data_IF_980711611130
#
_entry.id   IF_980711611130
#
_cell.length_a   1.000
_cell.length_b   1.000
_cell.length_c   1.000
_cell.angle_alpha   90.00
_cell.angle_beta   90.00
_cell.angle_gamma   90.00
#
_symmetry.space_group_name_H-M   'P 1'
#
loop_
_entity.id
_entity.type
_entity.pdbx_description
1 polymer ?
#
# COMPACT_ATOMS: atom_id res chain seq x y z
N UNK A 1 -32.31 -18.94 14.02
CA UNK A 1 -32.23 -17.63 13.78
C UNK A 1 -30.76 -17.71 14.70
N UNK A 2 -29.73 -18.14 14.06
CA UNK A 2 -28.06 -18.54 14.80
C UNK A 2 -27.68 -16.70 14.13
N UNK A 3 -27.12 -16.26 15.21
CA UNK A 3 -26.31 -14.65 15.29
C UNK A 3 -24.96 -15.86 15.54
N UNK A 4 -24.37 -16.04 14.37
CA UNK A 4 -23.10 -16.00 14.26
C UNK A 4 -22.18 -14.76 14.71
N UNK A 5 -22.18 -13.77 16.14
CA UNK A 5 -20.83 -12.86 16.26
C UNK A 5 -19.54 -13.60 16.03
N UNK A 6 -18.97 -13.38 14.76
CA UNK A 6 -17.38 -13.66 14.74
C UNK A 6 -16.58 -12.15 14.86
N UNK A 7 -15.84 -12.66 16.47
CA UNK A 7 -15.62 -11.18 16.73
C UNK A 7 -13.93 -11.37 15.93
N UNK A 8 -13.71 -12.16 15.16
CA UNK A 8 -12.45 -12.06 14.44
C UNK A 8 -12.66 -13.39 12.95
N UNK A 9 -12.40 -12.98 12.04
CA UNK A 9 -12.03 -13.46 10.63
C UNK A 9 -10.41 -13.50 10.67
N UNK A 10 -10.35 -15.67 10.70
CA UNK A 10 -9.30 -16.33 10.62
C UNK A 10 -8.92 -16.49 8.87
N UNK A 11 -8.19 -16.75 8.64
CA UNK A 11 -7.37 -17.26 7.25
C UNK A 11 -8.20 -18.90 7.30
N UNK A 12 -7.81 -19.42 8.08
CA UNK A 12 -8.38 -20.62 8.16
C UNK A 12 -10.21 -20.60 7.70
N UNK A 13 -10.96 -19.63 7.94
CA UNK A 13 -12.32 -19.99 7.97
C UNK A 13 -12.39 -19.60 6.44
N UNK A 14 -11.45 -18.77 5.59
CA UNK A 14 -11.72 -18.35 3.98
C UNK A 14 -10.89 -20.11 3.25
N UNK A 15 -10.48 -20.87 3.70
CA UNK A 15 -9.97 -22.02 2.94
C UNK A 15 -11.01 -23.16 2.54
N UNK A 16 -12.05 -23.15 3.03
CA UNK A 16 -13.28 -23.64 2.30
C UNK A 16 -13.94 -23.67 1.28
N UNK A 17 -13.89 -22.01 1.43
CA UNK A 17 -14.91 -21.48 0.22
C UNK A 17 -13.82 -20.64 -1.12
N UNK A 18 -12.48 -20.83 -0.66
CA UNK A 18 -11.56 -20.45 -2.18
C UNK A 18 -10.90 -21.70 -2.61
N UNK A 19 -11.37 -21.85 -3.93
CA UNK A 19 -10.94 -22.92 -4.52
C UNK A 19 -10.07 -22.68 -6.14
N UNK A 20 -10.42 -21.28 -6.08
CA UNK A 20 -9.90 -20.25 -7.57
C UNK A 20 -9.16 -19.42 -7.06
N UNK A 21 -8.44 -18.94 -7.78
CA UNK A 21 -7.27 -17.66 -7.97
C UNK A 21 -7.96 -16.82 -6.63
N UNK A 22 -7.27 -16.28 -5.43
CA UNK A 22 -7.60 -15.67 -4.62
C UNK A 22 -6.98 -14.16 -4.65
N UNK A 23 -7.58 -13.48 -4.83
CA UNK A 23 -7.26 -11.44 -4.43
C UNK A 23 -8.20 -11.35 -2.99
N UNK A 24 -7.16 -11.07 -1.71
CA UNK A 24 -7.69 -10.49 -0.72
C UNK A 24 -7.25 -9.34 -0.46
N UNK A 25 -8.05 -8.49 0.22
CA UNK A 25 -7.97 -7.42 0.91
C UNK A 25 -8.35 -7.26 2.38
N UNK A 26 -7.39 -6.77 2.97
CA UNK A 26 -7.80 -7.56 4.54
C UNK A 26 -7.47 -5.75 5.03
N UNK A 27 -8.06 -5.48 5.83
CA UNK A 27 -7.95 -3.89 6.12
C UNK A 27 -8.98 -3.63 7.54
N UNK A 28 -7.47 -4.19 8.32
CA UNK A 28 -8.03 -4.60 9.86
C UNK A 28 -6.86 -4.50 10.61
N UNK A 29 -7.16 -3.97 12.22
CA UNK A 29 -6.26 -3.94 13.22
C UNK A 29 -5.65 -5.48 13.53
N UNK A 30 -5.59 -6.26 12.73
CA UNK A 30 -5.41 -7.51 12.63
C UNK A 30 -4.97 -7.97 11.62
N UNK A 31 -4.92 -7.06 10.26
CA UNK A 31 -4.39 -7.46 9.18
C UNK A 31 -3.29 -8.50 8.87
N UNK A 32 -2.29 -8.57 9.79
CA UNK A 32 -1.12 -9.35 10.26
C UNK A 32 -1.11 -11.10 9.73
N UNK A 33 -2.57 -11.21 10.84
CA UNK A 33 -3.03 -12.73 11.19
C UNK A 33 -2.77 -13.26 9.20
N UNK A 34 -3.36 -12.77 8.46
CA UNK A 34 -3.55 -12.82 6.66
C UNK A 34 -1.98 -13.00 6.26
N UNK A 35 -0.57 -12.46 6.57
CA UNK A 35 0.54 -12.48 6.05
C UNK A 35 0.77 -14.11 5.75
N UNK A 36 0.29 -14.86 6.56
CA UNK A 36 0.95 -16.45 5.96
C UNK A 36 -0.41 -17.15 5.18
N UNK A 37 -1.08 -16.28 4.51
CA UNK A 37 -2.48 -17.31 3.88
C UNK A 37 -1.39 -17.87 2.70
N UNK A 38 -1.47 -19.17 2.41
CA UNK A 38 -0.98 -20.14 1.64
C UNK A 38 -1.83 -20.48 0.84
N UNK A 39 -1.07 -20.47 -0.82
CA UNK A 39 -1.72 -20.74 -2.01
C UNK A 39 -2.54 -22.45 -1.53
N UNK A 40 -3.70 -22.62 -2.25
CA UNK A 40 -3.71 -24.29 -1.75
C UNK A 40 -3.85 -24.58 -3.19
N UNK A 41 -3.63 -26.09 -3.84
CA UNK A 41 -3.56 -26.42 -5.42
C UNK A 41 -2.75 -25.88 -6.23
N UNK A 42 -1.01 -24.75 -5.52
CA UNK A 42 -0.71 -23.82 -6.30
C UNK A 42 -1.21 -22.99 -7.00
N UNK A 43 -3.03 -22.96 -6.88
CA UNK A 43 -3.55 -21.69 -7.28
C UNK A 43 -2.58 -20.00 -7.39
N UNK A 44 -2.93 -19.21 -7.91
CA UNK A 44 -2.85 -17.67 -7.24
C UNK A 44 -3.13 -17.14 -6.48
N UNK A 45 -2.36 -16.80 -5.34
CA UNK A 45 -2.77 -15.75 -4.03
C UNK A 45 -2.14 -14.78 -4.22
N UNK A 46 -2.69 -13.24 -3.93
CA UNK A 46 -2.60 -12.28 -3.41
C UNK A 46 -3.72 -11.89 -2.31
N UNK A 47 -3.04 -11.13 -1.36
CA UNK A 47 -3.39 -10.54 0.12
C UNK A 47 -2.38 -9.46 -0.15
N UNK A 48 -3.40 -7.86 -0.18
CA UNK A 48 -3.15 -6.86 0.23
C UNK A 48 -3.61 -6.75 1.68
N UNK A 49 -2.68 -6.05 2.76
CA UNK A 49 -3.00 -5.88 4.04
C UNK A 49 -2.49 -4.57 4.60
N UNK A 50 -3.60 -3.93 5.01
CA UNK A 50 -3.53 -2.62 5.79
C UNK A 50 -2.44 -2.49 6.92
N UNK A 51 -1.54 -1.28 7.16
CA UNK A 51 -1.04 -1.27 8.10
C UNK A 51 -1.46 -1.46 9.43
N UNK A 52 -0.85 -1.83 10.07
CA UNK A 52 -1.34 -2.47 11.99
C UNK A 52 -1.73 -1.38 12.85
N UNK A 53 -0.67 -0.04 12.82
CA UNK A 53 -1.21 1.09 12.82
C UNK A 53 -1.06 2.16 12.45
N UNK A 54 -1.94 3.38 12.39
CA UNK A 54 -1.47 4.40 12.01
C UNK A 54 -1.13 5.64 12.90
N UNK A 55 -1.23 6.64 12.94
CA UNK A 55 -0.93 7.29 13.55
C UNK A 55 -2.04 8.40 14.41
N UNK A 56 -2.10 8.70 15.62
CA UNK A 56 -2.99 9.04 16.50
C UNK A 56 -4.28 9.94 15.78
N UNK A 57 -3.41 11.10 15.31
CA UNK A 57 -4.67 11.74 14.65
C UNK A 57 -5.28 11.33 13.16
N UNK A 58 -4.84 10.19 12.66
CA UNK A 58 -5.56 9.25 11.68
C UNK A 58 -6.32 8.73 12.35
N UNK A 59 -6.21 7.83 13.55
CA UNK A 59 -6.79 7.15 14.16
C UNK A 59 -8.04 7.55 15.03
N UNK A 60 -7.84 9.01 15.32
CA UNK A 60 -9.09 9.95 15.98
C UNK A 60 -10.13 9.92 15.39
N UNK A 61 -10.16 9.99 13.62
CA UNK A 61 -10.79 10.01 12.69
C UNK A 61 -11.14 8.46 11.53
N UNK A 62 -10.93 7.53 12.67
CA UNK A 62 -11.81 5.89 12.15
C UNK A 62 -13.02 6.13 11.68
N UNK A 63 -13.56 6.79 12.06
CA UNK A 63 -14.94 6.55 11.87
C UNK A 63 -15.39 7.18 10.92
N UNK A 64 -14.83 7.86 10.27
CA UNK A 64 -14.79 8.42 8.94
C UNK A 64 -14.03 7.14 7.53
N UNK A 65 -13.79 6.37 8.16
CA UNK A 65 -13.34 5.49 7.03
C UNK A 65 -11.99 5.06 7.38
N UNK A 66 -11.46 4.05 6.13
CA UNK A 66 -9.94 3.03 6.83
C UNK A 66 -9.24 3.52 5.51
N UNK A 67 -8.06 4.15 6.01
CA UNK A 67 -7.01 4.57 5.36
C UNK A 67 -6.38 3.95 4.56
N UNK A 68 -5.97 2.63 4.37
CA UNK A 68 -5.91 1.41 3.15
C UNK A 68 -7.10 1.47 2.31
N UNK A 69 -8.17 1.43 2.65
CA UNK A 69 -9.71 1.56 1.77
C UNK A 69 -9.01 2.67 1.15
N UNK A 70 -8.97 3.98 1.85
CA UNK A 70 -8.83 5.16 1.13
C UNK A 70 -8.14 5.17 -0.01
N UNK A 71 -6.59 4.94 0.38
CA UNK A 71 -5.31 4.84 -0.89
C UNK A 71 -6.02 3.63 -1.95
N UNK A 72 -6.79 2.44 -1.52
CA UNK A 72 -7.40 1.73 -2.73
C UNK A 72 -8.10 2.14 -3.86
N UNK A 73 -9.13 3.00 -2.83
CA UNK A 73 -10.31 3.32 -3.69
C UNK A 73 -9.95 5.05 -4.43
N UNK A 74 -9.20 5.80 -3.68
CA UNK A 74 -8.81 7.36 -3.99
C UNK A 74 -7.22 7.61 -3.77
N UNK A 75 -6.37 7.09 -4.37
CA UNK A 75 -4.73 7.48 -3.68
C UNK A 75 -4.86 9.20 -3.79
N UNK A 76 -5.25 10.36 -4.21
CA UNK A 76 -5.15 11.19 -4.33
C UNK A 76 -5.71 11.73 -3.05
N UNK A 77 -7.16 11.34 -2.81
CA UNK A 77 -7.57 11.87 -1.38
C UNK A 77 -7.19 11.33 -0.36
N UNK A 78 -6.37 9.52 -0.47
CA UNK A 78 -5.85 9.58 0.61
C UNK A 78 -4.31 10.32 1.00
N UNK A 79 -3.56 10.73 -0.26
CA UNK A 79 -2.56 11.37 0.05
C UNK A 79 -2.36 12.75 0.67
N UNK A 80 -3.65 13.22 0.01
CA UNK A 80 -4.32 14.66 1.05
C UNK A 80 -4.53 14.71 2.46
N UNK A 81 -5.25 14.02 2.58
CA UNK A 81 -5.75 13.34 4.30
C UNK A 81 -4.39 13.11 4.85
N UNK A 82 -3.66 12.44 4.55
CA UNK A 82 -2.34 12.00 4.98
C UNK A 82 -1.43 13.27 5.59
N UNK A 83 -1.61 14.28 4.52
CA UNK A 83 -0.95 15.50 4.43
C UNK A 83 -1.68 16.76 5.11
N UNK A 84 -2.69 16.19 5.53
CA UNK A 84 -3.33 17.23 6.39
C UNK A 84 -3.96 18.32 5.34
N UNK A 85 -4.34 18.24 3.98
CA UNK A 85 -4.58 19.27 3.08
C UNK A 85 -6.27 19.42 3.22
N UNK A 86 -6.85 20.04 3.37
CA UNK A 86 -8.56 21.09 3.75
C UNK A 86 -9.28 21.56 2.31
N UNK A 87 -8.28 22.13 1.20
CA UNK A 87 -8.85 22.48 0.48
C UNK A 87 -7.91 22.90 -0.68
N UNK A 88 -7.90 22.46 -1.76
CA UNK A 88 -7.20 21.97 -3.11
C UNK A 88 -7.96 22.59 -4.35
N UNK A 89 -7.26 23.74 -5.08
CA UNK A 89 -7.83 23.73 -6.66
C UNK A 89 -8.11 22.77 -7.06
N UNK A 90 -9.07 22.53 -8.02
CA UNK A 90 -9.57 21.88 -9.29
C UNK A 90 -8.05 21.82 -10.20
N UNK A 91 -7.38 23.10 -10.41
CA UNK A 91 -6.16 23.04 -11.34
C UNK A 91 -5.26 22.37 -10.52
N UNK A 92 -4.84 22.16 -9.70
CA UNK A 92 -3.84 21.60 -8.31
C UNK A 92 -4.61 20.05 -8.42
N UNK A 93 -5.34 20.26 -8.23
CA UNK A 93 -6.11 18.11 -8.54
C UNK A 93 -6.00 17.37 -9.71
N UNK A 94 -6.28 18.52 -10.84
CA UNK A 94 -6.02 17.37 -11.58
C UNK A 94 -4.79 17.43 -12.39
N UNK A 95 -3.75 18.27 -11.83
CA UNK A 95 -1.99 17.98 -12.20
C UNK A 95 -1.74 17.11 -11.13
N UNK A 96 -2.44 16.96 -10.32
CA UNK A 96 -2.25 15.91 -8.92
C UNK A 96 -2.55 14.35 -9.71
N UNK A 97 -3.66 14.48 -9.70
CA UNK A 97 -3.93 13.28 -10.60
C UNK A 97 -3.56 12.33 -11.87
N UNK A 98 -2.64 13.39 -12.83
CA UNK A 98 -2.38 13.58 -13.44
C UNK A 98 -0.51 12.64 -13.30
N UNK A 99 0.07 13.10 -12.35
CA UNK A 99 0.94 13.17 -11.63
C UNK A 99 0.98 11.18 -11.07
N UNK A 100 -0.18 10.66 -10.48
CA UNK A 100 -0.32 9.58 -9.72
C UNK A 100 -1.17 8.58 -11.08
N UNK A 101 -1.67 9.17 -11.96
CA UNK A 101 -1.70 7.89 -12.85
C UNK A 101 -0.53 7.72 -13.41
N UNK A 102 0.43 9.01 -13.65
CA UNK A 102 1.58 8.58 -14.62
C UNK A 102 2.70 6.99 -13.32
N UNK A 103 2.55 7.55 -12.21
CA UNK A 103 3.26 7.15 -11.10
C UNK A 103 2.82 5.43 -11.17
N UNK A 104 1.18 5.37 -11.52
CA UNK A 104 0.65 3.73 -11.67
C UNK A 104 1.33 3.17 -12.55
N UNK A 105 1.40 3.88 -13.78
CA UNK A 105 1.99 3.28 -15.51
C UNK A 105 3.17 3.17 -14.94
N UNK A 106 3.94 4.05 -14.17
CA UNK A 106 5.49 3.35 -14.10
C UNK A 106 5.69 2.22 -13.17
N UNK A 107 5.03 2.17 -11.95
CA UNK A 107 4.57 1.02 -11.22
C UNK A 107 4.53 0.20 -11.70
N UNK A 108 3.54 0.35 -12.35
CA UNK A 108 3.35 -1.70 -13.67
C UNK A 108 4.49 -1.63 -14.43
N UNK A 109 4.60 -0.80 -15.16
CA UNK A 109 6.48 -1.16 -15.93
C UNK A 109 7.11 -1.66 -15.23
N UNK A 110 7.43 -1.33 -13.66
CA UNK A 110 8.53 -2.05 -13.11
C UNK A 110 8.74 -3.27 -12.87
N UNK A 111 7.45 -3.33 -12.11
CA UNK A 111 6.19 -4.88 -11.93
C UNK A 111 6.45 -5.89 -12.93
N UNK A 112 5.83 -5.72 -14.11
CA UNK A 112 5.92 -6.45 -15.36
C UNK A 112 7.58 -6.69 -15.90
N UNK A 113 8.38 -5.64 -15.27
CA UNK A 113 9.72 -6.00 -15.74
C UNK A 113 10.55 -6.86 -14.97
N UNK A 114 10.30 -6.68 -13.27
CA UNK A 114 11.23 -7.34 -12.30
C UNK A 114 11.20 -8.79 -12.95
N UNK A 115 12.33 -9.37 -12.35
CA UNK A 115 12.66 -10.88 -11.95
C UNK A 115 12.16 -11.71 -10.93
N UNK A 116 11.84 -10.94 -10.09
CA UNK A 116 11.98 -11.05 -8.60
C UNK A 116 10.18 -11.25 -8.48
N UNK A 117 9.73 -10.39 -9.26
CA UNK A 117 7.93 -10.78 -8.98
C UNK A 117 7.43 -12.40 -9.03
N UNK A 118 6.59 -12.41 -7.95
CA UNK A 118 5.70 -13.39 -7.61
C UNK A 118 4.85 -13.92 -9.22
N UNK A 119 4.80 -15.02 -10.00
CA UNK A 119 3.68 -15.17 -10.61
C UNK A 119 1.91 -15.03 -10.22
N UNK A 120 1.69 -15.19 -8.81
CA UNK A 120 0.70 -14.84 -8.32
C UNK A 120 0.17 -12.83 -8.82
N UNK A 121 0.85 -12.47 -8.62
CA UNK A 121 1.24 -10.67 -9.02
C UNK A 121 1.09 -10.66 -10.52
N UNK A 122 1.69 -11.79 -11.27
CA UNK A 122 1.84 -11.62 -12.82
C UNK A 122 0.69 -11.45 -13.45
N UNK A 123 -0.27 -12.79 -13.25
CA UNK A 123 -1.47 -13.48 -12.95
C UNK A 123 -2.53 -11.84 -12.63
N UNK A 124 -2.53 -11.50 -11.54
CA UNK A 124 -3.61 -10.26 -10.99
C UNK A 124 -3.24 -8.99 -11.57
N UNK A 125 -2.19 -8.48 -12.02
CA UNK A 125 -1.93 -7.59 -13.15
C UNK A 125 -2.29 -8.23 -14.60
N UNK A 126 -2.38 -8.90 -14.84
CA UNK A 126 -2.95 -9.38 -15.91
C UNK A 126 -4.54 -9.04 -15.75
N UNK A 127 -5.18 -8.66 -15.26
CA UNK A 127 -6.72 -8.30 -14.40
C UNK A 127 -6.94 -7.19 -14.15
N UNK A 128 -7.67 -6.64 -15.24
CA UNK A 128 -7.50 -4.93 -15.21
C UNK A 128 -8.01 -4.21 -14.07
N UNK A 129 -9.16 -4.69 -13.52
CA UNK A 129 -9.98 -4.63 -12.35
C UNK A 129 -8.97 -4.39 -11.22
N UNK A 130 -7.81 -5.93 -10.93
CA UNK A 130 -7.45 -6.50 -9.56
C UNK A 130 -5.96 -5.63 -10.10
N UNK A 131 -5.41 -5.10 -11.22
CA UNK A 131 -4.29 -4.36 -10.83
C UNK A 131 -4.61 -3.28 -10.77
N UNK A 132 -4.90 -2.60 -10.44
CA UNK A 132 -5.44 -1.10 -10.22
C UNK A 132 -5.47 -1.07 -8.45
N UNK A 133 -5.68 -1.87 -7.43
CA UNK A 133 -5.69 -2.42 -6.42
C UNK A 133 -3.93 -2.63 -6.19
N UNK A 134 -3.15 -3.50 -6.96
CA UNK A 134 -2.33 -3.85 -7.20
C UNK A 134 -1.14 -2.12 -7.00
N UNK A 135 -1.67 -1.58 -7.89
CA UNK A 135 -1.19 -0.19 -8.12
C UNK A 135 -1.12 0.82 -7.03
N UNK A 136 -1.92 0.78 -6.58
CA UNK A 136 -2.22 1.46 -5.74
C UNK A 136 -1.92 1.21 -4.33
N UNK A 137 -2.06 0.22 -4.51
CA UNK A 137 -1.09 -0.41 -2.79
C UNK A 137 0.37 0.04 -2.81
N UNK A 138 0.85 -0.18 -4.19
CA UNK A 138 2.44 0.52 -4.36
C UNK A 138 2.40 1.92 -3.75
N UNK A 139 1.74 2.82 -4.23
CA UNK A 139 1.73 4.31 -4.18
C UNK A 139 1.25 4.28 -2.55
N UNK A 140 0.16 3.93 -2.07
CA UNK A 140 0.22 3.87 -0.69
C UNK A 140 1.28 3.45 0.14
N UNK A 141 1.78 2.40 0.05
CA UNK A 141 3.04 1.92 0.35
C UNK A 141 4.32 2.63 0.40
N UNK A 142 4.84 3.53 -0.72
CA UNK A 142 5.66 4.49 -0.91
C UNK A 142 5.19 5.69 0.27
N UNK A 143 4.15 6.14 -0.11
CA UNK A 143 3.68 7.14 0.47
C UNK A 143 4.02 7.16 2.52
N UNK A 144 3.55 5.82 2.61
CA UNK A 144 3.45 5.73 3.81
C UNK A 144 4.82 5.24 4.65
N UNK A 145 5.88 4.82 3.71
CA UNK A 145 7.07 4.23 4.03
C UNK A 145 7.79 5.96 4.39
N UNK A 146 7.63 6.49 3.46
CA UNK A 146 8.44 8.34 3.23
C UNK A 146 8.15 9.00 4.29
N UNK A 147 6.52 8.95 4.56
CA UNK A 147 5.74 10.21 5.52
C UNK A 147 6.69 10.20 6.96
N UNK A 148 7.13 11.09 7.23
CA UNK A 148 7.53 10.67 9.00
C UNK A 148 7.03 10.82 10.02
N UNK A 149 5.75 10.94 10.09
CA UNK A 149 5.24 10.24 11.05
C UNK A 149 4.52 8.71 11.19
N UNK A 150 4.92 8.27 9.79
CA UNK A 150 4.90 6.73 9.84
C UNK A 150 5.98 6.12 9.68
N UNK A 151 6.10 5.87 11.06
CA UNK A 151 7.66 5.26 11.60
C UNK A 151 7.65 3.47 12.28
N UNK A 152 7.75 2.70 11.48
CA UNK A 152 8.66 1.36 11.07
C UNK A 152 7.60 0.27 10.60
N UNK A 153 7.92 -0.98 10.80
CA UNK A 153 7.04 -1.77 10.02
C UNK A 153 5.49 -1.48 9.84
N UNK A 154 5.07 -1.92 11.67
CA UNK A 154 3.74 -1.77 11.36
C UNK A 154 2.67 -0.93 11.47
N UNK A 155 3.22 0.37 10.52
CA UNK A 155 3.09 1.45 9.94
C UNK A 155 3.11 1.28 8.24
N UNK A 156 3.03 0.44 7.79
CA UNK A 156 3.75 0.35 6.52
C UNK A 156 2.38 -1.18 5.99
N UNK A 157 1.98 -0.40 4.84
CA UNK A 157 1.07 -1.43 4.25
C UNK A 157 1.59 -2.89 4.19
N UNK A 158 1.32 -4.01 4.49
CA UNK A 158 1.83 -5.40 4.25
C UNK A 158 1.06 -5.84 2.61
N UNK A 159 2.17 -6.92 2.16
CA UNK A 159 1.47 -7.79 1.01
C UNK A 159 2.22 -9.08 0.94
N UNK A 160 1.02 -10.30 0.50
CA UNK A 160 1.75 -11.52 0.15
C UNK A 160 0.88 -12.10 -0.95
N UNK A 161 2.22 -12.70 -1.81
CA UNK A 161 3.59 -12.95 -1.64
C UNK A 161 4.05 -11.10 -1.56
N UNK A 162 5.50 -11.09 -1.12
CA UNK A 162 6.02 -9.81 -1.11
C UNK A 162 6.09 -9.54 -2.48
N UNK A 163 5.78 -7.84 -2.69
CA UNK A 163 6.74 -7.39 -4.20
C UNK A 163 7.57 -7.34 -3.93
N UNK A 164 8.53 -6.86 -5.11
CA UNK A 164 9.87 -6.19 -5.38
C UNK A 164 9.63 -4.66 -4.30
N UNK A 165 9.93 -4.80 -3.49
CA UNK A 165 10.14 -2.98 -2.76
C UNK A 165 11.57 -2.21 -2.87
N UNK A 166 12.20 -3.18 -3.24
CA UNK A 166 13.67 -2.07 -3.51
C UNK A 166 13.69 -2.02 -4.69
N UNK A 167 12.91 -2.52 -5.81
CA UNK A 167 12.97 -2.10 -7.40
C UNK A 167 11.92 -0.46 -7.26
N UNK A 168 10.81 -0.43 -6.42
CA UNK A 168 9.91 0.10 -6.41
C UNK A 168 10.72 1.44 -5.47
N UNK A 169 11.18 1.32 -4.33
CA UNK A 169 11.46 2.49 -3.67
C UNK A 169 12.87 3.44 -4.36
N UNK A 170 13.76 2.49 -5.09
CA UNK A 170 15.09 3.11 -5.41
C UNK A 170 14.71 3.77 -6.70
N UNK A 171 13.56 3.15 -7.22
CA UNK A 171 13.20 3.47 -8.35
C UNK A 171 13.31 5.31 -9.08
N UNK A 172 14.34 6.36 -9.34
CA UNK A 172 14.70 7.42 -9.28
C UNK A 172 13.34 8.39 -10.04
N UNK A 173 12.65 7.47 -11.10
CA UNK A 173 11.57 8.45 -12.10
C UNK A 173 10.45 7.78 -10.82
N UNK A 174 9.85 6.76 -9.95
CA UNK A 174 8.45 6.78 -8.69
C UNK A 174 8.91 7.88 -8.40
N UNK A 175 10.62 8.08 -7.40
CA UNK A 175 10.69 9.13 -6.75
C UNK A 175 10.42 10.96 -6.85
N UNK A 176 11.10 11.13 -8.49
CA UNK A 176 11.19 12.14 -9.17
C UNK A 176 9.56 12.76 -8.72
N UNK A 177 8.60 11.39 -9.23
CA UNK A 177 6.94 11.92 -9.42
C UNK A 177 6.18 12.20 -7.90
N UNK A 178 6.87 11.07 -7.15
CA UNK A 178 6.28 11.48 -5.76
C UNK A 178 6.58 12.58 -5.31
N UNK A 179 8.22 13.51 -5.33
CA UNK A 179 8.72 14.35 -4.84
C UNK A 179 7.58 15.37 -5.89
N UNK A 180 7.77 15.54 -7.24
CA UNK A 180 6.63 16.33 -8.25
C UNK A 180 5.23 16.82 -6.85
N UNK A 181 4.73 15.86 -7.04
CA UNK A 181 3.64 15.68 -5.98
C UNK A 181 3.70 16.27 -4.95
N UNK A 182 4.52 15.97 -3.96
CA UNK A 182 5.00 16.94 -2.76
C UNK A 182 5.11 18.66 -2.79
N UNK A 183 5.81 18.59 -4.29
CA UNK A 183 6.04 19.35 -4.55
C UNK A 183 4.86 20.90 -4.93
N UNK A 184 4.10 19.82 -5.63
CA UNK A 184 2.97 20.57 -6.15
C UNK A 184 1.90 20.83 -4.66
N UNK A 185 2.01 19.87 -4.08
CA UNK A 185 1.02 19.95 -2.75
C UNK A 185 1.63 20.87 -1.17
N UNK A 186 3.00 21.61 -1.81
CA UNK A 186 3.31 22.29 -0.53
C UNK A 186 4.00 21.38 0.48
N UNK A 187 4.11 20.23 0.45
CA UNK A 187 3.88 19.17 1.56
C UNK A 187 4.89 17.78 1.44
N UNK A 188 6.59 18.69 0.74
CA UNK A 188 7.78 17.88 0.94
C UNK A 188 8.18 18.10 2.41
N UNK A 189 8.16 18.89 3.24
CA UNK A 189 8.66 18.66 4.81
C UNK A 189 8.18 17.96 5.24
N UNK A 190 7.16 17.05 5.05
CA UNK A 190 6.32 16.06 5.82
C UNK A 190 7.08 14.58 5.68
N UNK A 191 7.67 14.45 4.25
CA UNK A 191 8.63 13.59 3.81
C UNK A 191 10.09 13.54 4.55
N UNK A 192 10.66 12.52 4.46
CA UNK A 192 12.12 11.78 4.38
C UNK A 192 12.68 12.11 3.05
N UNK A 193 13.86 13.06 2.81
CA UNK A 193 14.97 12.81 1.82
C UNK A 193 15.47 11.86 1.96
N UNK A 194 15.98 11.44 1.29
CA UNK A 194 17.01 9.58 0.20
C UNK A 194 18.16 10.08 1.26
N UNK A 195 18.33 10.36 2.14
CA UNK A 195 19.73 10.95 2.65
C UNK A 195 19.66 10.17 4.18
N UNK A 196 18.65 9.69 4.71
CA UNK A 196 18.44 9.36 6.13
C UNK A 196 17.87 7.63 6.61
N UNK A 197 18.02 7.34 5.36
CA UNK A 197 18.06 5.98 5.72
C UNK A 197 19.15 4.94 5.81
N UNK A 198 20.30 5.40 5.87
CA UNK A 198 21.54 4.49 5.90
C UNK A 198 22.05 4.29 7.23
N UNK A 199 21.33 4.92 8.20
CA UNK A 199 22.03 4.78 9.65
C UNK A 199 22.25 3.95 10.98
N UNK A 200 21.18 3.40 10.32
CA UNK A 200 20.33 2.30 11.44
C UNK A 200 20.29 0.68 11.03
N UNK A 201 21.29 0.11 10.48
CA UNK A 201 21.02 -1.13 10.55
C UNK A 201 23.01 -1.88 10.53
N UNK A 202 23.61 -1.96 11.53
CA UNK A 202 24.60 -2.69 12.16
C UNK A 202 24.35 -3.14 13.80
N UNK A 203 24.22 -4.14 13.92
CA UNK A 203 23.85 -5.03 15.29
C UNK A 203 25.69 -4.69 15.35
N UNK A 204 25.88 -4.07 16.64
CA UNK A 204 27.47 -4.34 17.23
C UNK A 204 27.24 -5.82 18.08
N UNK A 205 28.02 -7.09 17.11
CA UNK A 205 27.96 -8.27 17.89
C UNK A 205 29.44 -7.92 18.22
N UNK A 206 29.46 -8.07 19.52
CA UNK A 206 30.31 -9.10 20.63
C UNK A 206 30.50 -8.02 21.64
#
# INVERSE_FOLDING_TARGET
>A
MVYLYIPSIHPGDIYPYTRKPLFLIVDSNNSSGFKNFQSLFGQPVVTLLSPETVPTRIEDQRERGNLFTLFLYCPLTAYCYVCGLTSISLKTWERGQSIIDTFLSESSRILLRSRSLHPSFTHFLGVDFLRVFILRYCFCSMVLQMHRDFRGPSFYPACYPPLPESELMESHLLQKLFFDLATLFDSVSLFATASKSSAHALPRSL
#
